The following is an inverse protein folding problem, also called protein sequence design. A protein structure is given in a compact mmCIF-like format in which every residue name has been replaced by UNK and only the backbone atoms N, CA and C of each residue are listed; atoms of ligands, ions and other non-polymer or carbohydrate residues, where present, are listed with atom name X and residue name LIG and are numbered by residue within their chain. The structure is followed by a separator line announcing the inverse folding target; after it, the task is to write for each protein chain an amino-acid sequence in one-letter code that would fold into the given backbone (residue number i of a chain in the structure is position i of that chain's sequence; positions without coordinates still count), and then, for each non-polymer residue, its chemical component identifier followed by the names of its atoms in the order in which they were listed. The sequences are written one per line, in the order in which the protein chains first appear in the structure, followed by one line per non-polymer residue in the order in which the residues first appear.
data_IF_987378318113
#
_entry.id   IF_987378318113
#
_cell.length_a   1.000
_cell.length_b   1.000
_cell.length_c   1.000
_cell.angle_alpha   90.00
_cell.angle_beta   90.00
_cell.angle_gamma   90.00
#
_symmetry.space_group_name_H-M   'P 1'
#
loop_
_entity.id
_entity.type
_entity.pdbx_description
1 polymer ?
#
# COMPACT_ATOMS: atom_id res chain seq x y z
N UNK A 1 -3.66 -5.59 -0.90
CA UNK A 1 -5.04 -4.54 -0.41
C UNK A 1 -4.42 -4.76 1.34
N UNK A 2 -4.36 -4.73 2.15
CA UNK A 2 -3.90 -3.79 3.24
C UNK A 2 -3.48 -3.82 4.19
N UNK A 3 -2.32 -4.09 4.12
CA UNK A 3 -1.51 -3.97 5.52
C UNK A 3 -1.24 -2.57 5.41
N UNK A 4 -2.06 -1.19 5.81
CA UNK A 4 -1.47 0.03 5.42
C UNK A 4 -0.54 0.07 6.46
N UNK A 5 -0.41 -0.13 7.54
CA UNK A 5 0.50 -0.25 8.61
C UNK A 5 2.09 -0.42 8.27
N UNK A 6 2.11 -2.00 7.40
CA UNK A 6 3.16 -2.45 6.82
C UNK A 6 4.09 -1.96 6.18
N UNK A 7 2.70 -1.44 5.68
CA UNK A 7 3.36 -0.37 4.44
C UNK A 7 4.16 1.08 4.48
N UNK A 8 3.58 1.60 5.49
CA UNK A 8 4.48 2.68 6.17
C UNK A 8 5.37 2.71 6.96
N UNK A 9 5.47 2.05 7.81
CA UNK A 9 6.63 1.05 8.33
C UNK A 9 7.43 0.87 7.51
N UNK A 10 7.23 0.06 6.64
CA UNK A 10 8.09 -0.45 5.63
C UNK A 10 8.98 0.84 5.05
N UNK A 11 8.42 1.63 4.24
CA UNK A 11 8.41 2.65 3.85
C UNK A 11 9.82 3.74 4.73
N UNK A 12 9.20 3.76 5.92
CA UNK A 12 10.35 4.48 6.86
C UNK A 12 11.14 3.69 7.33
N UNK A 13 11.63 2.31 7.23
CA UNK A 13 12.54 1.44 7.61
C UNK A 13 13.69 1.35 6.20
N UNK A 14 12.61 1.69 4.91
CA UNK A 14 13.56 1.82 3.93
C UNK A 14 14.50 3.10 3.81
N UNK A 15 13.90 4.58 3.97
CA UNK A 15 14.61 5.70 3.78
C UNK A 15 15.46 5.60 4.82
N UNK A 16 16.03 4.67 6.17
CA UNK A 16 16.99 5.11 6.98
C UNK A 16 17.97 4.05 6.69
N UNK A 17 18.25 3.68 5.69
CA UNK A 17 18.66 2.76 4.53
C UNK A 17 19.22 3.48 3.25
N UNK A 18 18.75 4.49 2.98
CA UNK A 18 18.86 5.53 1.94
C UNK A 18 20.37 6.54 2.03
N UNK A 19 20.59 6.58 1.10
CA UNK A 19 22.08 7.49 1.38
C UNK A 19 21.59 8.91 1.69
N UNK A 20 21.82 10.01 2.58
CA UNK A 20 21.60 10.96 3.08
C UNK A 20 20.90 11.90 1.98
N UNK A 21 21.35 12.00 0.42
CA UNK A 21 20.99 12.72 -0.26
C UNK A 21 19.79 12.69 -0.64
N UNK A 22 19.56 11.30 -0.70
CA UNK A 22 17.99 10.98 -1.19
C UNK A 22 17.09 10.87 -0.01
N UNK A 23 17.47 10.67 0.58
CA UNK A 23 16.58 10.82 1.95
C UNK A 23 15.81 12.07 2.03
N UNK A 24 17.18 12.75 2.38
CA UNK A 24 16.41 14.12 2.33
C UNK A 24 15.77 15.06 1.51
N UNK A 25 15.54 14.23 -0.14
CA UNK A 25 15.15 15.06 -1.18
C UNK A 25 13.31 14.08 -0.78
N UNK A 26 13.38 12.67 -0.09
CA UNK A 26 12.25 12.18 -0.04
C UNK A 26 11.03 12.89 1.28
N UNK A 27 12.22 12.85 2.23
CA UNK A 27 11.81 14.03 3.21
C UNK A 27 11.04 15.49 3.02
N UNK A 28 11.52 15.73 2.30
CA UNK A 28 11.31 17.02 1.28
C UNK A 28 9.69 16.91 0.61
N UNK A 29 9.62 15.74 0.14
CA UNK A 29 8.10 15.32 -0.57
C UNK A 29 7.49 14.39 0.21
N UNK A 30 7.62 14.39 1.37
CA UNK A 30 7.09 13.04 2.83
C UNK A 30 5.96 12.39 2.02
N UNK A 31 4.65 13.98 2.01
CA UNK A 31 3.21 12.91 1.69
C UNK A 31 2.63 12.53 0.35
N UNK A 32 3.75 12.58 -0.73
CA UNK A 32 3.83 11.87 -1.82
C UNK A 32 4.46 10.41 -1.67
N UNK A 33 5.62 10.12 -1.13
CA UNK A 33 6.18 9.65 -0.69
C UNK A 33 5.25 8.51 -0.14
N UNK A 34 4.92 9.40 1.28
CA UNK A 34 4.33 8.41 1.96
C UNK A 34 2.65 7.42 1.40
N UNK A 35 2.08 8.61 0.34
CA UNK A 35 0.94 7.77 -0.29
C UNK A 35 1.23 6.79 -1.54
N UNK A 36 2.60 6.92 -1.72
CA UNK A 36 3.50 6.24 -3.12
C UNK A 36 3.48 4.31 -2.29
N UNK A 37 3.84 4.61 -0.92
CA UNK A 37 3.43 3.54 0.01
C UNK A 37 2.14 2.63 -0.30
N UNK A 38 1.67 3.34 -0.98
CA UNK A 38 0.08 2.44 -1.06
C UNK A 38 -0.30 1.53 -2.53
N UNK A 39 0.86 2.55 -3.90
CA UNK A 39 0.89 1.74 -4.87
C UNK A 39 -0.39 1.72 -5.52
N UNK A 40 -1.02 0.60 -6.36
CA UNK A 40 -2.54 1.22 -7.04
C UNK A 40 -3.88 0.94 -5.60
N UNK A 41 -3.42 0.54 -4.53
CA UNK A 41 -4.62 -0.09 -3.51
C UNK A 41 -5.17 1.11 -3.25
N UNK A 42 -4.60 3.01 -3.65
CA UNK A 42 -5.59 4.22 -3.35
C UNK A 42 -6.19 4.01 -4.44
N UNK A 43 -6.65 3.06 -5.41
CA UNK A 43 -7.61 3.33 -6.79
C UNK A 43 -8.90 2.76 -5.85
N UNK A 44 -8.45 1.65 -4.83
CA UNK A 44 -9.78 0.54 -4.37
C UNK A 44 -11.06 1.77 -3.73
N UNK A 45 -9.99 3.13 -2.86
CA UNK A 45 -10.78 3.97 -1.71
C UNK A 45 -11.58 4.79 -2.73
N UNK A 46 -11.80 4.70 -3.83
CA UNK A 46 -12.25 5.59 -5.42
C UNK A 46 -13.76 4.69 -4.82
N UNK A 47 -14.78 5.08 -4.19
CA UNK A 47 -16.32 5.13 -4.20
C UNK A 47 -16.06 3.47 -3.24
N UNK A 48 -15.37 2.95 -2.08
CA UNK A 48 -15.33 2.25 -2.26
C UNK A 48 -16.45 1.25 -1.75
N UNK A 49 -17.93 2.12 -1.55
CA UNK A 49 -19.03 1.42 -1.76
C UNK A 49 -19.49 0.80 -2.87
N UNK A 50 -19.09 0.55 -4.34
CA UNK A 50 -19.34 0.00 -5.22
C UNK A 50 -18.41 -0.09 -5.79
N UNK A 51 -18.66 -1.08 -6.85
CA UNK A 51 -17.57 -1.59 -8.31
C UNK A 51 -17.39 -0.60 -8.77
N UNK A 52 -15.99 0.19 -9.11
CA UNK A 52 -16.15 1.12 -10.14
C UNK A 52 -14.77 1.13 -11.23
N UNK A 53 -14.72 1.62 -12.85
CA UNK A 53 -13.65 1.26 -13.26
C UNK A 53 -12.18 1.87 -12.64
N UNK A 54 -12.06 2.55 -11.79
CA UNK A 54 -11.27 2.97 -10.88
C UNK A 54 -10.62 2.05 -9.97
N UNK A 55 -11.39 1.31 -9.62
CA UNK A 55 -11.15 0.27 -8.57
C UNK A 55 -10.72 -1.34 -9.45
N UNK A 56 -11.51 -1.26 -10.27
CA UNK A 56 -10.86 -2.53 -11.37
C UNK A 56 -9.83 -2.26 -12.11
N UNK A 57 -9.31 -0.66 -12.14
CA UNK A 57 -7.57 -0.50 -12.79
C UNK A 57 -6.73 -0.94 -11.78
N UNK A 58 -7.07 -0.72 -10.58
CA UNK A 58 -6.36 -0.89 -9.73
C UNK A 58 -6.19 -2.45 -9.47
N UNK A 59 -7.52 -3.00 -9.50
CA UNK A 59 -6.88 -4.64 -9.52
C UNK A 59 -5.71 -5.22 -10.75
N UNK A 60 -6.19 -4.66 -12.31
CA UNK A 60 -5.42 -4.97 -13.09
C UNK A 60 -3.62 -4.81 -12.62
N UNK A 61 -3.83 -3.83 -12.26
CA UNK A 61 -2.02 -3.13 -12.01
C UNK A 61 -1.76 -4.01 -11.21
N UNK A 62 -2.29 -5.07 -10.16
CA UNK A 62 -1.75 -6.17 -9.51
C UNK A 62 -1.08 -7.34 -10.10
N UNK A 63 -2.41 -7.81 -11.35
CA UNK A 63 -2.27 -8.46 -12.49
C UNK A 63 -0.94 -8.31 -13.38
N UNK A 64 -0.84 -7.02 -13.72
CA UNK A 64 0.35 -6.54 -14.91
C UNK A 64 1.98 -6.69 -14.17
N UNK A 65 2.45 -7.24 -14.77
CA UNK A 65 4.13 -6.88 -14.14
C UNK A 65 4.81 -5.37 -13.85
N UNK A 66 5.36 -5.19 -13.03
CA UNK A 66 6.00 -3.33 -12.37
C UNK A 66 6.18 -2.71 -13.40
N UNK A 67 7.00 -3.38 -14.34
CA UNK A 67 7.64 -2.75 -15.11
C UNK A 67 6.37 -2.06 -16.01
N UNK A 68 5.11 -2.52 -16.14
CA UNK A 68 4.77 -1.32 -17.08
C UNK A 68 4.24 -0.49 -16.30
N UNK A 69 3.86 -0.46 -15.10
CA UNK A 69 3.77 1.15 -14.13
C UNK A 69 4.99 1.94 -14.00
N UNK A 70 6.59 1.24 -14.31
CA UNK A 70 7.29 2.55 -13.66
C UNK A 70 8.17 2.66 -15.07
N UNK A 71 8.42 2.19 -16.20
CA UNK A 71 8.59 2.57 -17.42
C UNK A 71 7.21 3.48 -17.53
N UNK A 72 5.94 3.90 -17.45
CA UNK A 72 5.38 4.89 -16.99
C UNK A 72 5.80 5.82 -16.29
N UNK A 73 5.81 5.47 -15.57
CA UNK A 73 6.13 6.89 -14.05
C UNK A 73 7.41 7.43 -14.05
N UNK A 74 8.76 6.31 -15.14
CA UNK A 74 9.69 7.45 -15.50
C UNK A 74 9.38 8.66 -16.48
N UNK A 75 8.60 8.56 -17.34
CA UNK A 75 7.91 9.12 -18.64
C UNK A 75 7.35 10.34 -17.31
N UNK A 76 6.36 10.12 -16.65
CA UNK A 76 5.53 11.08 -16.12
C UNK A 76 6.94 12.38 -15.28
N UNK A 77 7.83 11.26 -14.09
CA UNK A 77 8.98 12.24 -13.75
C UNK A 77 9.24 12.98 -14.79
N UNK A 78 9.75 12.63 -15.72
CA UNK A 78 9.97 13.73 -17.10
C UNK A 78 9.48 14.91 -17.34
N UNK A 79 7.88 14.38 -17.60
CA UNK A 79 7.23 15.29 -17.79
C UNK A 79 6.37 16.18 -16.71
N UNK A 80 6.55 16.18 -15.68
CA UNK A 80 5.71 16.64 -14.30
C UNK A 80 7.02 17.67 -14.25
N UNK A 81 6.54 19.19 -13.84
CA UNK A 81 7.05 20.35 -13.59
C UNK A 81 7.59 20.29 -11.90
N UNK A 82 7.16 19.42 -11.08
CA UNK A 82 7.72 19.25 -9.56
C UNK A 82 8.16 17.52 -9.58
N UNK A 83 9.05 17.66 -10.61
CA UNK A 83 10.13 16.40 -10.83
C UNK A 83 10.77 15.39 -9.79
N UNK A 84 10.91 16.24 -8.58
CA UNK A 84 11.14 15.84 -7.40
C UNK A 84 9.90 15.16 -6.85
N UNK A 85 8.85 15.83 -6.45
CA UNK A 85 7.40 15.54 -5.83
C UNK A 85 7.08 14.15 -6.63
N UNK A 86 7.11 14.30 -7.77
CA UNK A 86 6.48 12.73 -9.13
C UNK A 86 7.67 11.82 -8.62
N UNK A 87 8.80 11.96 -8.43
CA UNK A 87 10.12 10.72 -8.28
C UNK A 87 9.88 10.55 -6.59
N UNK A 88 9.40 11.58 -5.60
CA UNK A 88 9.04 10.82 -4.28
C UNK A 88 7.99 9.72 -4.34
N UNK A 89 6.60 10.25 -5.15
CA UNK A 89 5.76 9.49 -5.15
C UNK A 89 6.06 7.93 -5.86
N UNK A 90 6.93 7.94 -6.90
CA UNK A 90 7.39 6.71 -7.61
C UNK A 90 8.31 6.25 -6.92
N UNK A 91 9.27 6.66 -5.81
CA UNK A 91 9.62 6.15 -5.13
C UNK A 91 9.23 4.96 -3.93
N UNK A 92 8.10 5.90 -3.54
CA UNK A 92 6.99 5.08 -2.50
C UNK A 92 6.53 4.02 -3.06
N UNK A 93 5.65 4.05 -4.22
CA UNK A 93 5.43 3.19 -5.36
C UNK A 93 6.37 1.88 -5.09
N UNK A 94 7.66 1.89 -5.55
CA UNK A 94 8.75 1.34 -5.31
C UNK A 94 9.23 0.65 -4.08
N UNK A 95 8.49 0.79 -2.96
CA UNK A 95 8.61 0.29 -1.50
C UNK A 95 7.44 -0.72 -1.92
N UNK A 96 6.40 -0.57 -2.34
CA UNK A 96 4.89 -0.71 -2.49
C UNK A 96 5.13 -2.42 -2.89
N UNK A 97 5.20 -1.94 -4.14
CA UNK A 97 6.16 -3.11 -5.41
C UNK A 97 6.87 -4.36 -4.41
N UNK A 98 8.01 -3.82 -3.65
CA UNK A 98 8.84 -4.73 -3.62
C UNK A 98 8.51 -5.44 -1.86
N UNK A 99 7.41 -4.87 -1.46
CA UNK A 99 6.90 -5.44 -0.13
C UNK A 99 5.66 -6.57 -0.75
N UNK A 100 4.59 -5.96 -1.82
CA UNK A 100 3.93 -6.62 -2.29
C UNK A 100 4.36 -8.24 -2.83
N UNK A 101 5.13 -8.07 -3.93
CA UNK A 101 5.57 -8.85 -4.71
C UNK A 101 6.23 -9.92 -3.89
N UNK A 102 6.87 -9.60 -2.88
CA UNK A 102 7.47 -10.36 -1.46
C UNK A 102 6.48 -11.11 -0.54
N UNK A 103 5.88 -10.61 -0.50
CA UNK A 103 4.43 -11.21 0.92
C UNK A 103 3.26 -11.59 -0.36
N UNK A 104 2.86 -11.26 -1.19
CA UNK A 104 1.63 -11.78 -1.81
C UNK A 104 1.71 -13.47 -2.07
N UNK A 105 2.65 -13.81 -2.43
CA UNK A 105 2.24 -15.13 -2.93
C UNK A 105 2.35 -16.17 -1.80
N UNK A 106 2.72 -15.90 -0.54
CA UNK A 106 2.92 -16.26 0.74
C UNK A 106 1.15 -16.55 1.29
N UNK A 107 0.75 -14.70 1.30
CA UNK A 107 -0.42 -14.53 1.81
C UNK A 107 -1.58 -15.35 0.80
N UNK A 108 -1.31 -15.53 -0.37
CA UNK A 108 -2.29 -16.02 -0.88
C UNK A 108 -2.55 -17.59 -0.91
N UNK A 109 -1.44 -18.34 -0.88
CA UNK A 109 -1.15 -19.73 -0.62
C UNK A 109 -1.42 -20.09 0.87
N UNK A 110 -1.51 -19.19 1.80
CA UNK A 110 -1.98 -19.22 3.25
C UNK A 110 -3.21 -19.18 2.96
N UNK A 111 -4.05 -17.97 2.59
CA UNK A 111 -5.49 -17.64 2.71
C UNK A 111 -5.92 -19.59 1.56
N UNK A 112 -5.25 -20.18 1.13
CA UNK A 112 -6.08 -21.37 0.40
C UNK A 112 -5.95 -22.35 1.39
N UNK A 113 -4.50 -22.72 2.37
CA UNK A 113 -4.47 -23.78 2.86
C UNK A 113 -5.18 -23.20 4.04
N UNK A 114 -5.31 -22.45 4.94
CA UNK A 114 -6.10 -22.09 6.15
C UNK A 114 -7.16 -21.76 6.20
N UNK A 115 -7.95 -21.45 5.60
CA UNK A 115 -9.52 -20.80 5.10
C UNK A 115 -9.47 -19.61 6.30
N UNK A 116 -8.37 -18.90 6.40
CA UNK A 116 -8.36 -17.82 6.95
C UNK A 116 -7.95 -16.58 5.70
N UNK A 117 -9.46 -15.47 5.66
CA UNK A 117 -9.19 -15.02 4.77
C UNK A 117 -7.53 -13.80 4.57
N UNK A 118 -7.41 -13.34 3.66
CA UNK A 118 -6.50 -12.64 2.96
C UNK A 118 -6.01 -11.46 3.23
N UNK A 119 -7.54 -10.57 3.82
CA UNK A 119 -7.85 -9.22 4.91
C UNK A 119 -7.32 -9.89 6.14
N UNK A 120 -7.87 -10.76 6.97
CA UNK A 120 -7.57 -10.94 7.93
C UNK A 120 -5.82 -11.37 8.09
N UNK A 121 -5.23 -12.32 7.24
CA UNK A 121 -4.02 -12.00 7.58
C UNK A 121 -2.87 -11.29 7.64
N UNK A 122 -3.25 -9.82 6.54
CA UNK A 122 -2.71 -8.97 6.68
C UNK A 122 -2.88 -7.63 7.58
N UNK A 123 -4.49 -7.90 8.33
CA UNK A 123 -4.69 -6.87 9.54
C UNK A 123 -4.14 -7.52 10.39
N UNK A 124 -4.22 -8.60 10.77
CA UNK A 124 -3.17 -9.39 11.86
C UNK A 124 -1.68 -9.14 11.98
N UNK A 125 -1.19 -9.20 10.82
CA UNK A 125 0.43 -8.53 10.33
C UNK A 125 0.38 -7.13 11.34
N UNK A 126 -0.42 -6.57 10.36
CA UNK A 126 -0.76 -4.88 10.63
C UNK A 126 -0.51 -4.61 12.68
N UNK A 127 -1.46 -5.52 12.76
CA UNK A 127 -1.74 -5.59 14.49
C UNK A 127 -0.41 -6.02 15.46
N UNK A 128 0.04 -7.07 14.73
CA UNK A 128 1.20 -7.74 15.22
C UNK A 128 2.49 -6.20 15.04
N UNK A 129 2.70 -5.71 14.26
CA UNK A 129 3.58 -4.32 14.01
C UNK A 129 3.14 -3.46 14.88
N UNK A 130 1.92 -3.03 15.23
CA UNK A 130 1.37 -2.28 15.79
C UNK A 130 1.82 -2.13 17.34
N UNK A 131 2.05 -3.61 17.71
CA UNK A 131 2.04 -3.67 19.57
C UNK A 131 3.33 -3.74 19.44
N UNK A 132 4.31 -4.19 18.65
CA UNK A 132 5.39 -4.48 18.57
C UNK A 132 6.26 -2.81 18.68
N UNK A 133 5.63 -1.94 18.11
CA UNK A 133 6.42 -0.36 17.80
C UNK A 133 5.34 0.04 19.11
N UNK A 134 4.36 -0.38 20.10
CA UNK A 134 3.90 0.39 20.94
C UNK A 134 2.81 0.53 21.11
N UNK A 135 2.07 0.52 20.06
CA UNK A 135 0.58 1.26 19.66
C UNK A 135 -0.64 -0.38 20.15
N UNK A 136 -1.51 0.75 20.37
CA UNK A 136 -2.88 -0.41 20.38
C UNK A 136 -3.36 -0.22 18.96
N UNK A 137 -3.72 -1.39 18.52
CA UNK A 137 -4.41 -1.80 16.81
C UNK A 137 -5.44 -0.93 16.77
N UNK A 138 -6.29 -0.98 18.09
CA UNK A 138 -8.17 -0.76 18.07
C UNK A 138 -7.97 0.98 17.50
N UNK A 139 -6.81 1.99 18.50
CA UNK A 139 -7.08 2.57 18.25
C UNK A 139 -6.20 3.66 17.37
N UNK A 140 -5.05 3.36 17.26
CA UNK A 140 -3.64 3.65 16.48
C UNK A 140 -4.54 3.99 14.96
N UNK A 141 -4.52 5.01 14.32
CA UNK A 141 -5.24 5.28 12.97
C UNK A 141 -4.58 5.11 12.35
N UNK A 142 -4.63 4.06 11.14
CA UNK A 142 -3.29 3.54 10.46
C UNK A 142 -2.70 3.71 9.10
N UNK A 143 -4.41 4.94 8.55
CA UNK A 143 -4.02 5.99 7.85
C UNK A 143 -3.77 7.75 7.89
N UNK A 144 -3.07 7.66 9.04
CA UNK A 144 -2.97 8.99 9.82
C UNK A 144 -1.81 9.97 8.89
N UNK A 145 -1.03 9.25 8.20
CA UNK A 145 0.16 9.65 7.41
C UNK A 145 -0.27 10.10 5.69
N UNK A 146 -2.13 10.28 5.36
CA UNK A 146 -2.33 10.18 3.74
C UNK A 146 -2.65 11.99 4.26
N UNK A 147 -2.13 12.40 3.15
CA UNK A 147 -2.86 13.94 3.28
C UNK A 147 -3.45 14.31 1.96
N UNK A 148 -4.80 14.63 2.13
CA UNK A 148 -5.57 14.26 0.84
C UNK A 148 -5.39 16.00 0.18
N UNK A 149 -4.83 16.76 -0.30
CA UNK A 149 -4.83 17.92 -1.22
C UNK A 149 -4.92 17.88 -2.64
N UNK A 150 -5.32 18.77 -3.19
CA UNK A 150 -5.11 18.97 -4.49
C UNK A 150 -3.85 19.24 -5.25
N UNK A 151 -2.79 19.81 -4.20
CA UNK A 151 -1.64 19.41 -4.64
C UNK A 151 -0.73 17.65 -5.13
N UNK A 152 -1.37 17.07 -3.83
CA UNK A 152 -0.84 15.61 -4.03
C UNK A 152 -1.51 15.28 -5.35
N UNK A 153 -3.03 15.15 -5.40
CA UNK A 153 -3.80 14.75 -6.20
C UNK A 153 -3.46 14.92 -7.76
N UNK A 154 -3.10 16.34 -7.85
CA UNK A 154 -2.23 16.51 -9.16
C UNK A 154 -1.22 15.86 -10.14
N UNK A 155 -0.10 15.63 -8.85
CA UNK A 155 0.97 14.77 -8.86
C UNK A 155 0.54 13.52 -9.07
N UNK A 156 -0.39 12.67 -8.39
CA UNK A 156 -0.54 11.46 -8.71
C UNK A 156 -1.38 10.90 -9.77
N UNK A 157 -2.44 11.78 -10.13
CA UNK A 157 -3.13 11.97 -11.52
C UNK A 157 -2.09 11.15 -12.72
N UNK A 158 -1.63 11.66 -12.85
CA UNK A 158 -0.74 11.16 -14.52
C UNK A 158 -0.25 9.92 -14.72
N UNK A 159 0.14 9.40 -13.18
CA UNK A 159 0.70 7.79 -13.04
C UNK A 159 -0.27 7.03 -13.52
N UNK A 160 -1.68 7.18 -13.40
CA UNK A 160 -2.89 6.25 -13.72
C UNK A 160 -3.47 6.88 -15.09
N UNK A 161 -3.33 5.94 -16.07
CA UNK A 161 -4.51 6.04 -16.97
C UNK A 161 -6.32 6.10 -16.83
N UNK A 162 -6.78 7.18 -17.35
CA UNK A 162 -7.82 7.76 -17.75
C UNK A 162 -8.63 8.58 -15.94
N UNK A 163 -7.57 8.97 -15.38
CA UNK A 163 -8.24 9.32 -14.22
C UNK A 163 -7.51 10.64 -13.95
N UNK A 164 -8.24 10.79 -13.55
CA UNK A 164 -8.29 12.65 -13.30
C UNK A 164 -8.19 13.31 -11.92
N UNK A 165 -7.46 14.82 -11.82
CA UNK A 165 -7.15 15.35 -10.52
C UNK A 165 -7.97 14.80 -9.25
N UNK A 166 -9.20 15.39 -9.72
CA UNK A 166 -10.62 15.16 -9.13
C UNK A 166 -10.78 13.66 -8.74
N UNK A 167 -10.48 12.45 -9.18
CA UNK A 167 -10.76 11.11 -9.03
C UNK A 167 -9.74 11.00 -7.82
N UNK A 168 -8.19 11.15 -7.84
CA UNK A 168 -7.10 11.16 -7.14
C UNK A 168 -7.44 11.52 -6.16
N UNK A 169 -7.95 12.78 -5.84
CA UNK A 169 -8.57 13.35 -4.58
C UNK A 169 -9.58 12.67 -3.76
N UNK A 170 -10.22 12.13 -4.80
CA UNK A 170 -11.38 11.76 -4.02
C UNK A 170 -11.18 9.97 -3.49
N UNK A 171 -10.10 9.50 -4.15
CA UNK A 171 -9.87 8.54 -3.90
C UNK A 171 -8.81 8.38 -2.39
N UNK A 172 -7.99 9.80 -2.52
CA UNK A 172 -7.21 9.63 -1.13
C UNK A 172 -8.43 10.00 -0.08
N UNK A 173 -9.59 11.15 -0.19
CA UNK A 173 -10.39 11.60 1.12
C UNK A 173 -11.16 9.95 1.82
N UNK A 174 -11.21 9.03 -0.05
CA UNK A 174 -11.98 7.90 0.27
C UNK A 174 -11.16 6.85 1.44
N UNK A 175 -9.74 7.15 1.46
CA UNK A 175 -8.55 5.73 2.04
C UNK A 175 -8.91 6.73 3.48
N UNK A 176 -9.06 7.80 3.99
CA UNK A 176 -9.45 7.84 5.42
C UNK A 176 -10.44 7.99 5.97
N UNK A 177 -11.22 8.12 4.91
CA UNK A 177 -12.92 7.84 5.24
C UNK A 177 -13.16 6.19 5.82
N UNK A 178 -12.59 5.34 4.77
CA UNK A 178 -13.03 3.85 5.32
C UNK A 178 -11.79 3.81 6.14
N UNK A 179 -10.78 3.93 6.23
CA UNK A 179 -10.25 3.91 7.08
C UNK A 179 -10.70 4.31 8.48
N UNK A 180 -11.26 5.16 8.61
CA UNK A 180 -11.99 5.46 9.70
C UNK A 180 -13.02 4.94 9.89
N UNK A 181 -14.01 4.39 9.43
CA UNK A 181 -15.08 3.69 9.49
C UNK A 181 -14.60 2.30 10.25
N UNK A 182 -13.54 1.62 9.46
CA UNK A 182 -12.97 0.03 9.82
C UNK A 182 -12.13 0.30 11.70
N UNK A 183 -11.64 1.36 11.48
CA UNK A 183 -11.46 1.63 13.16
C UNK A 183 -12.37 1.73 14.21
N UNK A 184 -12.57 0.28 14.70
CA UNK A 184 -13.56 -0.09 15.54
C UNK A 184 -13.00 -0.04 16.98
N UNK A 185 -12.90 1.35 17.33
CA UNK A 185 -11.84 1.57 18.50
C UNK A 185 -12.63 1.01 19.87
N UNK A 186 -14.40 0.78 19.66
CA UNK A 186 -15.12 -0.29 21.18
C UNK A 186 -16.04 -1.07 20.61
N UNK A 187 -16.50 -1.49 21.16
CA UNK A 187 -17.30 -2.75 20.95
C UNK A 187 -18.25 -2.58 20.27
N UNK A 188 -19.05 -1.37 20.82
CA UNK A 188 -20.15 -0.94 20.10
C UNK A 188 -20.02 -0.30 18.73
N UNK A 189 -19.45 0.21 18.23
CA UNK A 189 -18.48 0.51 16.97
C UNK A 189 -18.53 -1.05 16.31
N UNK A 190 -17.49 -1.69 16.55
CA UNK A 190 -17.26 -2.93 16.01
C UNK A 190 -18.61 -3.86 15.53
N UNK A 191 -19.30 -3.67 16.53
CA UNK A 191 -20.92 -4.87 16.25
C UNK A 191 -21.20 -4.15 15.01
N UNK A 192 -21.86 -2.82 15.15
CA UNK A 192 -22.28 -2.02 13.79
C UNK A 192 -21.42 -1.81 12.58
N UNK A 193 -19.96 -1.81 12.57
CA UNK A 193 -19.63 -2.44 11.50
C UNK A 193 -19.70 -3.46 10.75
N UNK A 194 -19.12 -4.65 11.35
CA UNK A 194 -19.57 -5.97 11.40
C UNK A 194 -21.12 -6.29 10.84
N UNK A 195 -21.83 -6.03 11.47
CA UNK A 195 -23.42 -6.43 11.27
C UNK A 195 -23.82 -4.99 9.79
N UNK A 196 -23.48 -4.25 9.86
CA UNK A 196 -23.60 -3.02 8.36
C UNK A 196 -22.98 -4.16 7.13
N UNK A 197 -21.48 -4.60 7.23
CA UNK A 197 -20.95 -5.67 6.34
C UNK A 197 -21.81 -6.90 6.01
N UNK A 198 -22.13 -7.86 7.23
CA UNK A 198 -23.35 -9.17 6.92
C UNK A 198 -24.65 -8.43 6.12
N UNK A 199 -25.12 -7.53 6.27
CA UNK A 199 -26.47 -6.47 5.83
C UNK A 199 -26.05 -6.06 4.12
N UNK A 200 -25.28 -5.55 3.76
CA UNK A 200 -24.63 -5.46 2.57
C UNK A 200 -23.75 -6.84 2.01
N UNK A 201 -23.77 -7.61 2.59
CA UNK A 201 -23.31 -8.85 2.08
C UNK A 201 -22.32 -9.11 1.62
N UNK A 202 -21.01 -8.53 2.22
CA UNK A 202 -20.20 -8.02 2.21
C UNK A 202 -19.15 -8.78 3.42
N UNK A 203 -19.56 -9.12 4.46
CA UNK A 203 -19.18 -9.46 5.25
C UNK A 203 -18.03 -11.09 5.12
N UNK A 204 -18.06 -11.59 4.74
CA UNK A 204 -17.18 -13.00 4.43
C UNK A 204 -15.92 -12.32 3.94
N UNK A 205 -15.71 -11.91 2.89
CA UNK A 205 -14.91 -11.03 2.05
C UNK A 205 -13.82 -9.74 2.84
N UNK A 206 -14.61 -8.91 3.55
CA UNK A 206 -14.42 -7.80 4.41
C UNK A 206 -13.92 -7.77 5.89
N UNK A 207 -14.72 -8.84 6.75
CA UNK A 207 -14.88 -9.08 8.20
C UNK A 207 -13.08 -8.84 8.77
N UNK A 208 -12.56 -9.40 8.26
CA UNK A 208 -11.08 -9.17 8.36
C UNK A 208 -10.02 -8.06 8.54
N UNK A 209 -10.82 -6.64 7.79
CA UNK A 209 -10.39 -5.12 7.96
C UNK A 209 -10.73 -4.72 9.19
N UNK A 210 -11.45 -5.28 10.29
CA UNK A 210 -11.43 -4.64 11.26
C UNK A 210 -10.55 -5.76 12.25
N UNK A 211 -9.61 -4.70 12.72
CA UNK A 211 -8.73 -5.31 13.61
C UNK A 211 -9.58 -6.12 14.91
N UNK A 212 -8.63 -7.11 15.23
CA UNK A 212 -9.69 -8.31 16.14
C UNK A 212 -8.84 -7.26 17.61
N UNK A 213 -10.00 -7.55 18.96
CA UNK A 213 -9.67 -7.02 20.29
C UNK A 213 -8.06 -7.78 20.50
N UNK A 214 -8.24 -9.31 20.28
CA UNK A 214 -7.16 -10.08 20.76
C UNK A 214 -6.69 -10.84 19.39
N UNK A 215 -5.38 -11.18 19.11
CA UNK A 215 -4.74 -11.67 18.02
C UNK A 215 -5.50 -12.97 17.58
N UNK A 216 -5.21 -13.50 16.54
CA UNK A 216 -6.26 -14.75 15.97
C UNK A 216 -4.75 -15.74 16.35
N UNK A 217 -4.93 -16.63 17.01
CA UNK A 217 -4.32 -17.95 17.03
C UNK A 217 -4.22 -18.27 15.51
N UNK A 218 -4.90 -18.54 14.49
CA UNK A 218 -4.58 -18.69 13.27
C UNK A 218 -3.68 -18.08 12.31
N UNK A 219 -3.15 -16.74 12.88
CA UNK A 219 -2.58 -15.80 11.97
C UNK A 219 -0.96 -15.98 12.90
N UNK A 220 -0.74 -16.82 13.85
CA UNK A 220 0.66 -17.28 14.45
C UNK A 220 1.63 -17.14 13.43
N UNK A 221 0.67 -18.39 12.79
CA UNK A 221 2.92 -18.62 11.33
C UNK A 221 2.78 -17.85 10.63
N UNK A 222 1.51 -17.08 9.99
CA UNK A 222 1.44 -16.40 8.82
C UNK A 222 2.08 -15.15 8.98
N UNK A 223 1.76 -14.63 10.15
CA UNK A 223 2.91 -13.46 11.02
C UNK A 223 4.11 -13.34 11.08
N UNK A 224 4.59 -14.55 12.00
CA UNK A 224 5.77 -15.10 11.85
C UNK A 224 6.75 -15.10 10.55
N UNK A 225 6.10 -15.48 9.21
CA UNK A 225 6.48 -15.86 8.43
C UNK A 225 6.33 -14.27 7.10
N UNK A 226 5.32 -13.80 7.34
CA UNK A 226 5.48 -12.26 6.60
C UNK A 226 6.54 -11.58 7.14
N UNK A 227 6.75 -11.39 8.95
CA UNK A 227 7.85 -10.78 9.20
C UNK A 227 9.35 -11.54 8.84
N UNK A 228 9.50 -12.86 8.46
CA UNK A 228 10.81 -12.67 7.69
C UNK A 228 10.58 -12.39 6.06
N UNK A 229 9.43 -12.04 5.46
CA UNK A 229 9.29 -11.88 4.16
C UNK A 229 9.39 -10.41 4.05
N UNK A 230 9.05 -9.65 5.48
CA UNK A 230 9.04 -7.97 5.61
C UNK A 230 10.84 -7.70 5.48
N UNK A 231 11.15 -8.31 6.35
CA UNK A 231 12.87 -8.44 6.63
C UNK A 231 13.28 -8.92 4.93
N UNK A 232 13.23 -9.60 4.24
CA UNK A 232 13.92 -9.95 2.73
C UNK A 232 13.38 -8.78 1.63
N UNK A 233 12.44 -8.10 1.90
CA UNK A 233 11.32 -7.04 1.24
C UNK A 233 12.55 -5.84 1.44
N UNK A 234 13.50 -5.62 2.71
CA UNK A 234 14.54 -4.33 3.05
C UNK A 234 15.06 -3.89 1.85
N UNK A 235 16.36 -4.81 1.44
CA UNK A 235 17.27 -5.03 0.86
C UNK A 235 17.22 -4.66 -0.93
N UNK A 236 15.62 -5.74 -0.97
CA UNK A 236 15.68 -5.22 -2.17
C UNK A 236 14.50 -4.35 -2.83
N UNK A 237 13.51 -3.49 -1.83
CA UNK A 237 13.71 -2.06 -1.94
C UNK A 237 14.13 -0.89 -1.93
N UNK A 238 15.48 -1.31 -1.20
CA UNK A 238 16.69 0.01 -1.52
C UNK A 238 17.43 -0.30 -2.66
N UNK A 239 17.84 -1.63 -3.38
CA UNK A 239 18.71 -2.01 -4.67
C UNK A 239 17.44 -1.36 -5.50
N UNK A 240 16.30 -1.33 -5.41
CA UNK A 240 15.13 -1.43 -6.74
C UNK A 240 14.94 0.55 -6.58
N UNK A 241 15.23 0.77 -5.47
CA UNK A 241 15.40 2.66 -5.64
C UNK A 241 16.59 3.08 -6.12
N UNK A 242 17.44 2.76 -5.75
CA UNK A 242 18.87 3.20 -6.03
C UNK A 242 19.23 2.93 -7.47
N UNK A 243 18.77 1.85 -8.42
CA UNK A 243 18.22 1.28 -9.24
C UNK A 243 17.59 2.74 -10.35
N UNK A 244 16.55 2.48 -9.52
CA UNK A 244 15.83 3.44 -10.36
C UNK A 244 16.09 4.75 -10.64
N UNK A 245 16.41 5.28 -9.70
CA UNK A 245 17.12 6.46 -9.28
C UNK A 245 18.53 6.65 -10.42
N UNK A 246 19.16 5.75 -10.29
CA UNK A 246 20.65 5.73 -11.90
C UNK A 246 19.93 5.73 -13.09
N UNK A 247 18.78 4.97 -13.52
CA UNK A 247 18.36 4.57 -14.32
C UNK A 247 17.57 5.93 -14.82
N UNK A 248 16.99 6.57 -14.16
CA UNK A 248 15.59 7.57 -14.50
C UNK A 248 16.05 8.62 -15.35
N UNK A 249 17.07 9.11 -15.84
CA UNK A 249 17.59 9.77 -17.67
C UNK A 249 18.61 8.99 -18.23
N UNK A 250 18.30 7.74 -18.07
CA UNK A 250 18.51 6.39 -19.33
C UNK A 250 17.90 6.05 -20.06
N UNK A 251 17.88 5.34 -20.97
CA UNK A 251 17.48 4.46 -22.12
C UNK A 251 17.84 3.03 -21.36
N UNK A 252 18.22 3.01 -20.76
CA UNK A 252 18.55 1.79 -19.81
C UNK A 252 17.46 0.63 -19.42
N UNK A 253 17.14 -0.33 -19.73
CA UNK A 253 15.99 -1.51 -18.93
C UNK A 253 16.16 -1.48 -17.46
N UNK A 254 14.90 -1.27 -16.87
CA UNK A 254 15.14 -1.52 -15.58
C UNK A 254 15.53 -3.07 -14.90
N UNK A 255 15.96 -2.87 -14.06
CA UNK A 255 15.89 -4.67 -13.46
C UNK A 255 14.54 -5.38 -13.50
N UNK A 256 15.28 -6.70 -13.65
CA UNK A 256 13.96 -7.97 -13.92
C UNK A 256 13.71 -7.82 -12.89
N UNK A 257 13.75 -7.86 -11.86
CA UNK A 257 12.54 -8.08 -10.51
C UNK A 257 11.03 -7.12 -10.90
N UNK A 258 11.17 -5.93 -12.14
CA UNK A 258 10.02 -5.74 -12.20
C UNK A 258 9.75 -6.24 -13.30
N UNK A 259 9.64 -6.77 -13.79
CA UNK A 259 8.93 -8.04 -14.51
C UNK A 259 8.05 -9.19 -14.18
N UNK A 260 8.46 -9.02 -12.78
CA UNK A 260 7.20 -9.88 -11.63
C UNK A 260 6.10 -8.80 -11.50
N UNK A 261 4.84 -9.45 -11.08
CA UNK A 261 3.44 -9.04 -10.71
C UNK A 261 3.48 -8.70 -9.16
N UNK A 262 2.39 -7.89 -9.09
CA UNK A 262 2.46 -7.60 -6.99
C UNK A 262 2.12 -8.35 -6.56
N UNK A 263 1.54 -9.85 -6.73
CA UNK A 263 1.28 -10.98 -5.97
C UNK A 263 1.39 -12.22 -6.72
N UNK A 264 2.21 -12.59 -7.93
CA UNK A 264 2.97 -13.44 -8.65
C UNK A 264 4.08 -14.03 -8.83
N UNK A 265 4.67 -14.85 -8.54
CA UNK A 265 6.02 -15.07 -8.52
C UNK A 265 5.86 -16.77 -9.72
#
# INVERSE_FOLDING_TARGET
MPSTYAHRRFGANVLDHLPASLREKLEAHRELYDIGLHGPDLLFYYHAEKSTPVAALGNAMHDEPGRTFFDRARRVVHEEADREAALAYTLGFVCHFALDSTCHPFVEQFTRESGVTHCEIETEFDNMLLRRDGYDPLTFFTASHIHPSASNARVIAPFYKDISEQTALEALKGMIMVHKVLQASNPVKRWVVLTGMKVLGKYDGMHGLVANPQPNPQCTESNRKLDALYAKALPLAERLILEYVAKLDTDEPLDAAYDHTFGEF
#
